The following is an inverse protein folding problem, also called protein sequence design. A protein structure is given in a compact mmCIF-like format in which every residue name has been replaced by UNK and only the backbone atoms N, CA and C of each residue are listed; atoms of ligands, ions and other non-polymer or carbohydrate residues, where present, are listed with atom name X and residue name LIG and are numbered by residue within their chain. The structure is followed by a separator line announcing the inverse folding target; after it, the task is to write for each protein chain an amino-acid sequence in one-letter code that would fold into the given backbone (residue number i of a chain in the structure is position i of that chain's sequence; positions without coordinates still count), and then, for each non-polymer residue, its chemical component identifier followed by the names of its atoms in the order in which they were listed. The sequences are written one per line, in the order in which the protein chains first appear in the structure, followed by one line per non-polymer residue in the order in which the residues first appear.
data_IF_011350410555
#
_entry.id   IF_011350410555
#
_cell.length_a   1.000
_cell.length_b   1.000
_cell.length_c   1.000
_cell.angle_alpha   90.00
_cell.angle_beta   90.00
_cell.angle_gamma   90.00
#
_symmetry.space_group_name_H-M   'P 1'
#
loop_
_entity.id
_entity.type
_entity.pdbx_description
1 polymer ?
#
# COMPACT_ATOMS: atom_id res chain seq x y z
N UNK A 1 -6.88 12.24 1.34
CA UNK A 1 -6.13 11.67 0.46
C UNK A 1 -4.76 12.80 0.27
N UNK A 2 -5.52 13.76 -0.70
CA UNK A 2 -4.79 15.04 -1.43
C UNK A 2 -4.34 15.57 -0.41
N UNK A 3 -4.52 15.37 0.76
CA UNK A 3 -4.22 17.09 2.10
C UNK A 3 -3.54 16.16 2.83
N UNK A 4 -2.94 14.76 3.00
CA UNK A 4 -1.92 14.06 3.82
C UNK A 4 -0.56 14.58 4.22
N UNK A 5 0.23 15.00 4.26
CA UNK A 5 1.60 15.14 4.13
C UNK A 5 1.95 13.82 3.79
N UNK A 6 3.11 13.71 2.87
CA UNK A 6 4.06 13.17 2.47
C UNK A 6 4.72 12.16 3.55
N UNK A 7 5.04 12.60 4.56
CA UNK A 7 5.29 11.39 5.93
C UNK A 7 4.28 10.90 6.28
N UNK A 8 2.99 11.23 6.23
CA UNK A 8 2.02 10.73 6.77
C UNK A 8 1.52 9.31 6.20
N UNK A 9 1.70 9.76 4.70
CA UNK A 9 1.24 8.81 3.54
C UNK A 9 2.23 7.15 3.89
N UNK A 10 3.39 7.52 3.92
CA UNK A 10 4.77 6.97 4.78
C UNK A 10 4.27 5.76 5.59
N UNK A 11 3.81 6.46 6.50
CA UNK A 11 2.91 5.63 7.90
C UNK A 11 2.18 4.92 7.68
N UNK A 12 1.42 6.00 6.86
CA UNK A 12 0.05 4.21 6.43
C UNK A 12 0.63 3.76 5.73
N UNK A 13 1.44 3.51 4.67
CA UNK A 13 2.46 2.19 3.88
C UNK A 13 2.91 1.72 4.56
N UNK A 14 3.67 1.91 6.01
CA UNK A 14 4.48 0.76 6.45
C UNK A 14 2.96 -0.13 7.69
N UNK A 15 1.77 0.73 7.72
CA UNK A 15 1.21 0.00 8.30
C UNK A 15 0.16 -0.77 7.62
N UNK A 16 -0.24 -0.30 6.23
CA UNK A 16 -0.89 -1.55 5.29
C UNK A 16 -0.14 -2.65 5.10
N UNK A 17 1.04 -2.31 4.86
CA UNK A 17 1.95 -3.19 4.52
C UNK A 17 2.03 -4.44 5.87
N UNK A 18 2.35 -4.21 7.06
CA UNK A 18 1.97 -5.03 8.36
C UNK A 18 0.52 -6.04 8.01
N UNK A 19 0.01 -4.85 7.81
CA UNK A 19 -1.98 -5.52 8.09
C UNK A 19 -1.45 -6.76 6.88
N UNK A 20 -0.88 -6.10 5.62
CA UNK A 20 -1.25 -7.65 4.81
C UNK A 20 -0.21 -8.59 5.06
N UNK A 21 0.76 -8.42 5.78
CA UNK A 21 1.78 -9.15 6.05
C UNK A 21 0.78 -10.30 7.18
N UNK A 22 0.34 -9.87 7.59
CA UNK A 22 -0.39 -10.70 9.24
C UNK A 22 -1.54 -11.45 8.43
N UNK A 23 -2.09 -10.48 7.48
CA UNK A 23 -3.32 -11.33 6.30
C UNK A 23 -2.89 -12.70 5.65
N UNK A 24 -1.53 -12.35 4.85
CA UNK A 24 -1.23 -13.72 4.27
C UNK A 24 -0.80 -14.66 5.04
N UNK A 25 -0.46 -13.90 6.43
CA UNK A 25 0.21 -15.81 7.27
C UNK A 25 -1.59 -16.32 7.91
N UNK A 26 -2.28 -15.09 7.69
CA UNK A 26 -3.48 -16.16 8.29
C UNK A 26 -4.20 -16.52 6.97
N UNK A 27 -3.73 -16.28 5.68
CA UNK A 27 -4.28 -17.11 4.61
C UNK A 27 -3.51 -18.49 4.50
N UNK A 28 -2.36 -18.27 5.09
CA UNK A 28 -1.28 -19.92 5.21
C UNK A 28 -1.55 -20.66 6.20
N UNK A 29 -2.94 -20.10 7.18
CA UNK A 29 -2.88 -20.77 8.50
C UNK A 29 -4.13 -21.70 8.20
N UNK A 30 -4.73 -20.90 6.83
CA UNK A 30 -6.61 -21.28 6.58
C UNK A 30 -7.47 -20.77 7.68
N UNK A 31 -6.76 -19.60 8.14
CA UNK A 31 -8.25 -19.29 9.49
C UNK A 31 -8.65 -17.48 8.87
N UNK A 32 -8.32 -17.67 7.48
CA UNK A 32 -8.73 -16.35 6.61
C UNK A 32 -9.89 -16.16 6.66
N UNK A 33 -10.69 -15.39 7.33
CA UNK A 33 -12.36 -14.41 7.18
C UNK A 33 -12.58 -13.32 6.21
N UNK A 34 -11.32 -12.79 6.36
CA UNK A 34 -11.75 -11.56 5.40
C UNK A 34 -10.82 -11.47 4.16
N UNK A 35 -11.50 -11.99 3.23
CA UNK A 35 -10.41 -11.92 1.88
C UNK A 35 -10.79 -10.55 1.01
N UNK A 36 -11.66 -10.05 1.42
CA UNK A 36 -12.30 -8.61 0.84
C UNK A 36 -11.41 -7.46 1.25
N UNK A 37 -10.84 -7.54 2.13
CA UNK A 37 -9.77 -6.59 2.95
C UNK A 37 -8.34 -6.70 2.63
N UNK A 38 -7.71 -7.63 1.89
CA UNK A 38 -6.49 -7.68 1.37
C UNK A 38 -6.78 -7.20 -0.16
N UNK A 39 -8.21 -7.06 -0.84
CA UNK A 39 -8.00 -6.01 -2.19
C UNK A 39 -7.96 -4.66 -2.01
N UNK A 40 -8.92 -4.50 -0.68
CA UNK A 40 -8.90 -2.94 0.08
C UNK A 40 -7.53 -2.10 0.52
N UNK A 41 -6.67 -3.21 1.25
CA UNK A 41 -5.26 -3.03 0.95
C UNK A 41 -4.54 -1.89 0.25
N UNK A 42 -4.63 -3.82 -0.52
CA UNK A 42 -3.70 -3.47 -2.08
C UNK A 42 -4.33 -1.94 -2.73
N UNK A 43 -5.37 -1.33 -2.82
CA UNK A 43 -5.85 -0.12 -3.56
C UNK A 43 -5.39 1.05 -2.40
N UNK A 44 -6.00 0.89 -1.11
CA UNK A 44 -4.80 1.89 -0.50
C UNK A 44 -3.21 2.39 -0.90
N UNK A 45 -2.63 1.17 -0.42
CA UNK A 45 -1.41 1.55 -0.92
C UNK A 45 -0.91 1.84 -2.02
N UNK A 46 -1.79 1.44 -3.44
CA UNK A 46 -1.60 1.91 -4.61
C UNK A 46 -2.37 3.21 -4.43
N UNK A 47 -3.05 3.71 -4.17
CA UNK A 47 -3.47 5.07 -4.19
C UNK A 47 -2.27 6.36 -2.95
N UNK A 48 -1.97 5.88 -2.17
CA UNK A 48 -1.19 6.74 -1.42
C UNK A 48 0.45 6.34 -2.07
N UNK A 49 0.83 5.12 -2.95
CA UNK A 49 2.12 5.52 -3.90
C UNK A 49 1.51 6.38 -4.79
N UNK A 50 0.48 6.44 -5.86
CA UNK A 50 -0.19 7.43 -6.44
C UNK A 50 0.04 8.96 -6.06
N UNK A 51 -0.21 9.50 -5.25
CA UNK A 51 -0.04 10.24 -4.53
C UNK A 51 1.28 11.21 -4.53
N UNK A 52 1.89 9.98 -3.72
CA UNK A 52 3.57 10.42 -3.72
C UNK A 52 3.89 10.53 -4.97
N UNK A 53 3.93 9.53 -5.77
CA UNK A 53 4.00 10.06 -6.94
C UNK A 53 4.24 11.01 -7.95
N UNK A 54 3.22 12.18 -7.12
CA UNK A 54 2.83 13.19 -7.45
C UNK A 54 2.05 13.39 -9.56
N UNK A 55 1.55 12.17 -9.89
CA UNK A 55 1.43 13.01 -11.38
C UNK A 55 0.34 11.42 -11.98
N UNK A 56 -1.03 12.31 -12.14
CA UNK A 56 -1.86 10.62 -12.85
C UNK A 56 -1.53 10.22 -13.75
N UNK A 57 -1.94 8.87 -14.16
CA UNK A 57 -2.84 7.82 -15.08
C UNK A 57 -1.90 8.10 -16.88
N UNK A 58 -0.47 8.53 -16.86
CA UNK A 58 -0.36 8.07 -18.49
C UNK A 58 1.20 7.43 -18.06
N UNK A 59 1.60 6.89 -19.12
CA UNK A 59 2.84 5.83 -19.50
C UNK A 59 4.08 6.19 -18.87
N UNK A 60 4.52 4.90 -18.20
CA UNK A 60 5.60 4.95 -17.80
C UNK A 60 7.05 5.44 -16.36
N UNK A 61 7.00 4.78 -15.51
CA UNK A 61 8.68 5.40 -15.22
C UNK A 61 8.68 6.31 -13.73
N UNK A 62 8.51 6.04 -12.64
CA UNK A 62 9.79 6.01 -11.57
C UNK A 62 10.18 4.91 -11.00
N UNK A 63 10.97 3.81 -11.14
CA UNK A 63 11.59 2.89 -10.41
C UNK A 63 12.58 4.48 -9.82
N UNK A 64 12.50 4.86 -8.77
CA UNK A 64 13.48 5.68 -7.56
C UNK A 64 13.92 4.61 -6.86
N UNK A 65 15.14 4.03 -7.32
CA UNK A 65 15.97 3.60 -5.84
C UNK A 65 16.07 4.59 -4.37
N UNK A 66 15.59 3.57 -3.23
CA UNK A 66 16.87 4.36 -2.21
C UNK A 66 16.68 2.91 -1.43
N UNK A 67 18.09 2.21 -1.63
CA UNK A 67 19.27 2.21 -0.72
C UNK A 67 18.71 2.04 0.37
N UNK A 68 19.20 0.72 1.33
CA UNK A 68 20.92 -0.20 0.91
C UNK A 68 20.19 -1.55 1.97
#
# INVERSE_FOLDING_TARGET
MREKAPEELHHLLAGWREELFALRVKAMTGQMEQYSRVGAIRKDIARALTVLKGRPASGEAAVKETEA
#
